data_IF_378516926082
#
_entry.id   IF_378516926082
#
_cell.length_a   1.000
_cell.length_b   1.000
_cell.length_c   1.000
_cell.angle_alpha   90.00
_cell.angle_beta   90.00
_cell.angle_gamma   90.00
#
_symmetry.space_group_name_H-M   'P 1'
#
loop_
_entity.id
_entity.type
_entity.pdbx_description
1 polymer ?
#
# COMPACT_ATOMS: atom_id res chain seq x y z
N UNK A 1 -20.90 8.10 14.01
CA UNK A 1 -19.85 7.15 14.02
C UNK A 1 -19.87 6.77 13.03
N UNK A 2 -19.33 5.91 11.71
CA UNK A 2 -19.08 5.60 11.28
C UNK A 2 -18.63 3.93 11.29
N UNK A 3 -19.29 3.60 11.88
CA UNK A 3 -19.08 1.91 12.40
C UNK A 3 -18.44 0.71 11.38
N UNK A 4 -19.30 0.44 9.97
CA UNK A 4 -18.99 -0.03 9.28
C UNK A 4 -18.21 -0.20 8.21
N UNK A 5 -17.59 1.34 7.82
CA UNK A 5 -16.57 0.96 6.84
C UNK A 5 -15.30 0.88 7.87
N UNK A 6 -14.98 1.16 9.39
CA UNK A 6 -14.03 0.52 10.43
C UNK A 6 -13.99 -0.28 10.26
N UNK A 7 -14.38 -1.09 10.52
CA UNK A 7 -14.53 -2.66 10.94
C UNK A 7 -14.01 -3.46 9.99
N UNK A 8 -14.44 -2.56 8.19
CA UNK A 8 -14.44 -3.39 7.32
C UNK A 8 -13.02 -3.23 6.78
N UNK A 9 -12.13 -1.68 6.89
CA UNK A 9 -10.94 -0.92 7.01
C UNK A 9 -10.32 -1.93 7.90
N UNK A 10 -10.07 -2.26 8.98
CA UNK A 10 -9.43 -2.98 9.93
C UNK A 10 -9.13 -4.52 9.56
N UNK A 11 -10.43 -4.48 8.65
CA UNK A 11 -9.61 -6.35 8.84
C UNK A 11 -9.46 -6.31 6.97
N UNK A 12 -9.10 -5.30 6.17
CA UNK A 12 -9.10 -5.38 5.00
C UNK A 12 -7.70 -4.86 4.96
N UNK A 13 -7.31 -3.59 5.63
CA UNK A 13 -5.61 -3.78 5.48
C UNK A 13 -4.98 -4.94 5.70
N UNK A 14 -4.84 -5.00 6.97
CA UNK A 14 -3.91 -6.76 7.05
C UNK A 14 -3.86 -7.79 6.11
N UNK A 15 -5.05 -7.98 5.93
CA UNK A 15 -5.64 -8.85 4.50
C UNK A 15 -5.10 -8.67 3.18
N UNK A 16 -5.16 -7.40 2.67
CA UNK A 16 -3.99 -6.76 2.06
C UNK A 16 -2.48 -6.86 2.03
N UNK A 17 -1.95 -6.59 3.22
CA UNK A 17 -0.61 -5.86 3.47
C UNK A 17 0.21 -7.81 3.97
N UNK A 18 -0.87 -8.57 4.44
CA UNK A 18 -0.36 -9.83 4.87
C UNK A 18 -0.35 -10.75 3.86
N UNK A 19 -1.86 -11.40 4.01
CA UNK A 19 -2.16 -12.22 3.36
C UNK A 19 -1.68 -12.27 1.46
N UNK A 20 -2.06 -11.14 0.88
CA UNK A 20 -2.13 -11.03 -0.75
C UNK A 20 -0.32 -11.02 -0.86
N UNK A 21 1.00 -10.76 -0.12
CA UNK A 21 1.77 -10.38 -0.23
C UNK A 21 2.56 -11.88 0.51
N UNK A 22 1.30 -12.91 0.83
CA UNK A 22 2.33 -14.76 0.91
C UNK A 22 2.77 -14.31 2.43
N UNK A 23 3.17 -13.40 3.29
CA UNK A 23 3.71 -12.79 4.48
C UNK A 23 2.73 -14.08 5.62
N UNK A 24 1.81 -13.80 5.58
CA UNK A 24 0.45 -14.70 6.61
C UNK A 24 -0.45 -15.72 6.01
N UNK A 25 0.11 -16.67 5.95
CA UNK A 25 -1.50 -17.38 5.87
C UNK A 25 -2.65 -17.00 6.06
N UNK A 26 -3.94 -16.99 5.70
CA UNK A 26 -5.19 -16.83 5.00
C UNK A 26 -5.80 -17.16 6.74
N UNK A 27 -5.50 -18.17 6.96
CA UNK A 27 -5.99 -18.89 8.13
C UNK A 27 -5.45 -18.72 9.78
N UNK A 28 -4.08 -18.30 9.36
CA UNK A 28 -3.52 -17.80 10.56
C UNK A 28 -3.28 -16.32 11.29
N UNK A 29 -4.30 -15.89 9.88
CA UNK A 29 -4.69 -14.46 10.00
C UNK A 29 -5.51 -14.34 11.41
N UNK A 30 -6.56 -15.40 11.23
CA UNK A 30 -7.93 -15.84 11.58
C UNK A 30 -7.89 -16.17 13.23
N UNK A 31 -6.45 -16.29 13.88
CA UNK A 31 -6.10 -16.45 15.02
C UNK A 31 -6.31 -15.66 15.81
N UNK A 32 -6.75 -15.50 16.97
CA UNK A 32 -7.34 -14.34 17.84
C UNK A 32 -6.05 -13.35 17.98
N UNK A 33 -4.86 -13.78 18.56
CA UNK A 33 -3.68 -13.03 18.44
C UNK A 33 -3.08 -12.32 17.40
N UNK A 34 -2.95 -13.18 16.33
CA UNK A 34 -2.63 -12.59 15.01
C UNK A 34 -3.78 -11.64 14.44
N UNK A 35 -4.77 -12.50 14.35
CA UNK A 35 -5.60 -10.96 14.48
C UNK A 35 -5.62 -9.64 14.59
N UNK A 36 -5.66 -9.79 16.19
CA UNK A 36 -5.20 -8.58 17.50
C UNK A 36 -4.72 -7.74 16.72
N UNK A 37 -2.81 -8.01 16.73
CA UNK A 37 -2.12 -7.67 16.26
C UNK A 37 -1.90 -6.89 14.87
N UNK A 38 -2.28 -7.87 14.22
CA UNK A 38 -2.50 -7.40 12.43
C UNK A 38 -3.87 -6.40 12.37
N UNK A 39 -4.73 -6.14 13.14
CA UNK A 39 -6.13 -4.85 12.96
C UNK A 39 -5.26 -3.67 13.84
N UNK A 40 -4.28 -4.16 14.79
CA UNK A 40 -3.61 -2.73 15.77
C UNK A 40 -2.70 -2.54 14.51
N UNK A 41 -1.40 -3.29 14.11
CA UNK A 41 -0.74 -2.43 13.01
C UNK A 41 -1.63 -1.97 12.00
N UNK A 42 -2.06 -3.14 10.62
CA UNK A 42 -2.58 -2.62 9.59
C UNK A 42 -3.49 -2.06 9.60
N UNK A 43 -4.38 -2.33 10.46
CA UNK A 43 -6.07 -2.05 10.24
C UNK A 43 -5.81 -0.61 11.26
N UNK A 44 -5.47 -0.39 11.89
CA UNK A 44 -5.30 0.90 13.10
C UNK A 44 -4.26 2.18 11.96
N UNK A 45 -3.40 1.40 11.87
CA UNK A 45 -2.35 2.41 10.50
C UNK A 45 -3.24 2.73 9.10
N UNK A 46 -3.60 2.14 8.85
CA UNK A 46 -4.79 2.44 7.26
C UNK A 46 -5.60 3.53 7.99
N UNK A 47 -6.62 3.10 8.97
CA UNK A 47 -7.62 3.99 9.59
C UNK A 47 -6.85 5.64 10.09
N UNK A 48 -5.74 5.48 10.47
CA UNK A 48 -4.97 7.31 10.55
C UNK A 48 -4.94 7.73 9.56
N UNK A 49 -3.78 7.00 9.00
CA UNK A 49 -3.59 7.29 7.08
C UNK A 49 -4.72 7.67 6.76
N UNK A 50 -6.27 7.24 6.69
CA UNK A 50 -7.56 7.93 6.02
C UNK A 50 -7.43 9.14 6.90
N UNK A 51 -8.01 8.88 8.15
CA UNK A 51 -8.48 10.31 8.81
C UNK A 51 -7.45 11.16 9.13
N UNK A 52 -6.66 11.12 8.93
CA UNK A 52 -5.55 12.34 8.94
C UNK A 52 -6.05 12.90 7.22
N UNK A 53 -5.35 12.10 6.45
CA UNK A 53 -5.72 12.45 5.18
C UNK A 53 -7.34 13.60 4.69
N UNK A 54 -8.22 13.09 5.06
CA UNK A 54 -9.42 13.75 5.33
C UNK A 54 -9.70 14.97 6.03
N UNK A 55 -9.21 14.55 7.32
CA UNK A 55 -9.32 15.99 7.88
C UNK A 55 -8.23 17.03 7.72
N UNK A 56 -7.09 16.59 7.16
CA UNK A 56 -6.02 17.80 6.89
C UNK A 56 -6.36 17.99 4.69
N UNK A 57 -7.28 17.05 4.41
CA UNK A 57 -7.82 17.73 2.73
C UNK A 57 -6.91 17.27 2.50
N UNK A 58 -5.97 15.97 2.34
CA UNK A 58 -4.96 15.65 1.49
C UNK A 58 -5.15 15.31 0.11
N UNK A 59 -6.13 14.91 -0.29
CA UNK A 59 -6.53 13.76 -1.40
C UNK A 59 -5.68 12.86 -1.08
N UNK A 60 -5.45 12.05 -2.45
CA UNK A 60 -5.07 10.77 -3.18
C UNK A 60 -2.66 11.11 -2.75
N UNK A 61 -2.55 11.87 -2.90
CA UNK A 61 -1.03 12.33 -3.26
C UNK A 61 -0.29 12.03 -1.96
N UNK A 62 -1.37 12.98 -0.48
CA UNK A 62 -1.25 13.06 0.47
C UNK A 62 -1.42 11.60 1.82
N UNK A 63 -2.41 11.22 1.14
CA UNK A 63 -2.73 9.78 1.43
C UNK A 63 -1.33 8.96 1.23
N UNK A 64 -1.25 8.73 -0.16
CA UNK A 64 0.01 7.88 -0.47
C UNK A 64 1.40 8.19 0.38
N UNK A 65 1.60 9.39 0.79
CA UNK A 65 2.80 9.89 1.25
C UNK A 65 2.32 9.26 2.63
N UNK A 66 1.75 9.23 3.26
CA UNK A 66 0.94 8.85 4.83
C UNK A 66 0.91 7.48 4.67
N UNK A 67 0.75 6.70 3.68
CA UNK A 67 1.04 5.42 3.53
C UNK A 67 2.87 5.17 3.85
N UNK A 68 3.23 5.63 2.92
CA UNK A 68 4.46 5.52 3.15
C UNK A 68 5.35 5.95 4.18
N UNK A 69 4.92 6.81 4.96
CA UNK A 69 4.97 6.95 6.04
C UNK A 69 4.74 5.92 7.47
N UNK A 70 3.77 5.39 7.58
CA UNK A 70 2.90 4.15 7.65
C UNK A 70 4.07 2.99 7.35
N UNK A 71 4.36 2.31 6.31
CA UNK A 71 5.53 1.74 5.66
C UNK A 71 6.45 1.86 6.51
N UNK A 72 7.19 3.06 6.26
CA UNK A 72 8.59 3.73 6.78
C UNK A 72 8.23 3.07 8.68
N UNK A 73 7.03 3.05 9.54
CA UNK A 73 7.09 2.82 10.86
C UNK A 73 7.43 1.44 10.93
N UNK A 74 6.62 0.64 9.63
CA UNK A 74 6.19 -0.89 10.20
C UNK A 74 7.44 -1.35 10.06
N UNK A 75 7.80 -1.12 9.06
CA UNK A 75 9.52 -1.41 8.06
C UNK A 75 10.72 -1.51 8.95
N UNK A 76 11.11 -0.37 9.16
CA UNK A 76 12.09 0.28 10.02
C UNK A 76 12.32 -0.10 11.45
N UNK A 77 10.56 -0.18 12.38
CA UNK A 77 11.02 0.35 13.49
C UNK A 77 10.02 -0.68 14.19
N UNK A 78 9.06 -1.92 13.20
CA UNK A 78 8.34 -2.94 14.32
C UNK A 78 9.17 -3.82 13.24
N UNK A 79 8.88 -4.24 12.21
CA UNK A 79 9.41 -5.30 11.50
C UNK A 79 11.33 -5.46 11.80
N UNK A 80 11.99 -4.03 11.26
CA UNK A 80 12.91 -3.93 11.10
C UNK A 80 13.58 -4.64 10.41
N UNK A 81 13.02 -5.18 8.86
CA UNK A 81 13.64 -6.06 7.82
C UNK A 81 14.44 -4.77 7.07
N UNK A 82 13.95 -3.25 7.07
CA UNK A 82 15.00 -2.85 6.57
C UNK A 82 16.63 -2.71 7.24
N UNK A 83 16.73 -3.37 8.09
CA UNK A 83 18.20 -3.74 8.91
C UNK A 83 18.49 -5.34 8.74
N UNK A 84 17.47 -6.31 8.97
CA UNK A 84 17.80 -7.70 9.09
C UNK A 84 18.25 -7.80 7.93
N UNK A 85 19.71 -8.40 8.25
CA UNK A 85 20.67 -9.20 7.38
C UNK A 85 20.10 -10.96 6.97
N UNK A 86 19.31 -11.25 7.98
CA UNK A 86 18.83 -12.60 8.06
C UNK A 86 17.21 -12.62 7.17
N UNK A 87 16.84 -11.40 7.23
CA UNK A 87 15.74 -11.32 6.03
C UNK A 87 15.89 -10.90 4.82
N UNK A 88 17.11 -10.10 4.81
CA UNK A 88 17.76 -10.15 3.55
C UNK A 88 18.35 -10.84 2.35
N UNK A 89 18.85 -11.46 3.28
CA UNK A 89 19.46 -13.09 2.60
C UNK A 89 18.30 -14.26 2.33
N UNK A 90 17.06 -13.88 3.55
CA UNK A 90 15.97 -14.95 3.24
C UNK A 90 15.33 -14.35 1.47
N UNK A 91 15.06 -13.34 1.10
CA UNK A 91 14.78 -12.58 0.46
C UNK A 91 15.01 -12.45 -1.16
N UNK A 92 16.84 -13.76 -1.08
CA UNK A 92 17.47 -13.11 -1.92
C UNK A 92 18.33 -11.83 -2.59
N UNK A 93 18.03 -11.14 -2.05
CA UNK A 93 18.48 -9.82 -1.94
C UNK A 93 20.05 -9.28 -1.22
N UNK A 94 20.23 -10.13 -0.20
CA UNK A 94 21.44 -10.31 0.53
C UNK A 94 21.85 -8.47 0.80
N UNK A 95 22.91 -8.37 0.62
CA UNK A 95 24.18 -7.24 0.82
C UNK A 95 23.97 -6.48 -0.24
N UNK A 96 23.11 -6.70 -1.21
CA UNK A 96 22.66 -5.49 -2.24
C UNK A 96 22.10 -4.19 -2.43
N UNK A 97 22.57 -3.14 -2.23
CA UNK A 97 22.08 -2.02 -1.89
C UNK A 97 22.21 -1.70 -0.34
N UNK A 98 23.04 -2.25 0.44
CA UNK A 98 23.42 -2.01 1.96
C UNK A 98 24.22 -0.77 2.06
N UNK A 99 23.89 0.32 2.81
CA UNK A 99 24.43 1.34 2.81
C UNK A 99 24.05 1.60 4.72
N UNK A 100 24.88 1.46 5.33
CA UNK A 100 25.14 2.10 6.50
C UNK A 100 24.26 0.81 7.70
N UNK A 101 24.01 -0.15 7.47
CA UNK A 101 23.31 -1.09 8.23
C UNK A 101 22.16 -1.18 7.58
N UNK A 102 21.08 -0.21 6.35
CA UNK A 102 20.07 -0.26 5.88
C UNK A 102 20.25 -0.74 4.10
N UNK A 103 19.15 -1.82 3.97
CA UNK A 103 19.31 -2.39 2.74
C UNK A 103 18.01 -1.34 2.02
N UNK A 104 18.59 -0.13 1.28
CA UNK A 104 17.72 0.51 0.12
C UNK A 104 16.96 0.00 -0.75
N UNK A 105 16.91 -0.66 -1.39
CA UNK A 105 16.53 -2.41 -2.12
C UNK A 105 15.05 -2.48 -1.40
N UNK A 106 15.23 -2.83 -0.39
CA UNK A 106 14.20 -3.88 0.54
C UNK A 106 13.06 -2.68 1.48
N UNK A 107 14.01 -1.63 2.23
CA UNK A 107 13.65 -0.63 2.59
C UNK A 107 12.51 0.47 1.42
N UNK A 108 13.19 0.73 0.18
CA UNK A 108 12.04 1.16 -0.64
C UNK A 108 11.03 0.19 -1.36
N UNK A 109 11.12 -1.04 -1.56
CA UNK A 109 10.01 -1.73 -1.67
C UNK A 109 8.82 -2.13 -0.81
N UNK A 110 9.32 -2.27 0.40
CA UNK A 110 8.60 -2.72 1.64
C UNK A 110 7.47 -1.01 1.58
N UNK A 111 8.74 0.30 1.30
CA UNK A 111 7.94 1.35 1.95
C UNK A 111 6.72 1.11 0.57
N UNK A 112 6.87 1.20 -0.51
CA UNK A 112 5.91 1.37 -1.45
C UNK A 112 5.30 0.20 -1.77
N UNK A 113 5.43 -0.73 -1.21
CA UNK A 113 4.01 -2.15 -1.31
C UNK A 113 2.61 -1.45 0.37
N UNK A 114 3.25 -1.11 0.92
CA UNK A 114 2.77 -1.09 2.31
C UNK A 114 1.76 0.07 2.15
N UNK A 115 2.45 1.50 1.56
CA UNK A 115 1.58 2.50 0.57
C UNK A 115 0.52 2.15 -0.24
N UNK A 116 0.87 1.54 -1.29
CA UNK A 116 0.03 1.24 -2.43
C UNK A 116 -1.35 0.15 -1.95
N UNK A 117 -0.88 -0.79 -1.03
CA UNK A 117 -1.44 -1.86 -1.12
C UNK A 117 -2.19 -1.93 0.07
N UNK A 118 -1.42 -2.37 1.36
CA UNK A 118 -1.64 -2.04 2.73
C UNK A 118 -2.93 -0.58 3.09
N UNK A 119 -2.05 0.61 2.56
CA UNK A 119 -2.85 1.34 2.91
C UNK A 119 -3.69 1.92 1.71
N UNK A 120 -3.52 2.68 0.60
CA UNK A 120 -3.88 3.35 -0.45
C UNK A 120 -5.48 2.00 -1.05
N UNK A 121 -5.02 1.00 -1.29
CA UNK A 121 -5.98 -0.05 -1.62
C UNK A 121 -6.89 0.01 -1.48
N UNK A 122 -6.38 -0.26 0.48
CA UNK A 122 -7.85 -0.61 1.27
C UNK A 122 -8.35 0.44 1.44
N UNK A 123 -8.07 1.57 1.58
CA UNK A 123 -8.71 2.31 1.80
C UNK A 123 -9.83 3.03 0.53
N UNK A 124 -9.46 3.11 -0.71
CA UNK A 124 -10.09 3.07 -1.72
C UNK A 124 -11.36 2.58 -2.03
N UNK A 125 -10.65 1.48 -1.86
CA UNK A 125 -12.01 0.03 -2.04
C UNK A 125 -13.21 0.02 -0.84
N UNK A 126 -12.25 0.00 0.17
CA UNK A 126 -13.74 0.76 1.45
C UNK A 126 -14.28 1.91 1.10
N UNK A 127 -14.11 3.12 0.45
CA UNK A 127 -14.53 4.03 0.28
C UNK A 127 -15.57 3.58 -1.35
N UNK A 128 -15.11 2.81 -1.84
CA UNK A 128 -16.23 2.16 -3.30
C UNK A 128 -16.73 1.38 -2.07
N UNK A 129 -16.81 0.82 -1.33
CA UNK A 129 -18.13 0.27 -0.52
C UNK A 129 -18.85 1.11 0.08
N UNK A 130 -18.56 2.12 0.48
CA UNK A 130 -19.10 2.89 1.38
C UNK A 130 -19.59 4.69 0.99
N UNK A 131 -20.18 4.77 -0.21
CA UNK A 131 -19.79 6.32 -1.17
C UNK A 131 -20.71 7.10 0.13
N UNK A 132 -21.47 6.66 1.08
CA UNK A 132 -22.15 7.77 1.57
C UNK A 132 -20.92 7.99 3.11
N UNK A 133 -20.38 7.49 2.76
CA UNK A 133 -19.25 7.91 4.03
C UNK A 133 -18.03 8.45 3.76
N UNK A 134 -17.96 8.33 2.79
CA UNK A 134 -16.77 8.78 1.71
C UNK A 134 -16.17 10.66 1.99
N UNK A 135 -17.03 11.30 2.02
CA UNK A 135 -16.64 12.80 2.70
C UNK A 135 -16.50 13.44 3.93
N UNK A 136 -16.56 12.07 5.15
CA UNK A 136 -16.80 12.57 6.19
C UNK A 136 -15.74 11.85 7.40
N UNK A 137 -15.41 12.16 8.07
CA UNK A 137 -14.67 11.41 9.27
C UNK A 137 -15.56 10.23 9.60
N UNK A 138 -14.96 8.93 9.87
CA UNK A 138 -15.45 7.86 10.40
C UNK A 138 -15.97 7.41 11.52
N UNK A 139 -14.37 8.11 12.19
CA UNK A 139 -13.97 8.24 13.87
C UNK A 139 -14.10 9.50 14.90
N UNK A 140 -14.26 9.77 15.34
CA UNK A 140 -13.94 10.97 16.51
C UNK A 140 -12.78 10.98 16.80
N UNK A 141 -11.57 12.21 17.45
CA UNK A 141 -10.82 12.21 17.47
C UNK A 141 -10.71 10.91 18.82
N UNK A 142 -10.99 10.72 19.57
CA UNK A 142 -10.83 9.56 20.50
C UNK A 142 -10.44 8.31 20.07
N UNK A 143 -11.24 8.22 19.08
CA UNK A 143 -10.95 6.77 17.69
C UNK A 143 -9.21 7.08 17.30
N UNK A 144 -9.06 7.90 16.59
CA UNK A 144 -7.98 7.99 16.65
C UNK A 144 -6.53 8.18 17.85
N UNK A 145 -6.84 8.52 18.90
CA UNK A 145 -5.59 8.09 19.64
C UNK A 145 -5.95 6.57 20.02
N UNK A 146 -7.07 6.11 20.11
CA UNK A 146 -7.09 4.71 20.45
C UNK A 146 -6.31 4.00 19.31
N UNK A 147 -6.75 4.70 18.12
CA UNK A 147 -6.03 3.47 17.06
C UNK A 147 -4.76 4.01 16.89
N UNK A 148 -3.61 4.89 17.47
CA UNK A 148 -2.74 5.27 17.46
C UNK A 148 -1.88 4.58 18.76
N UNK A 149 -2.68 4.34 19.89
CA UNK A 149 -1.62 3.78 20.80
C UNK A 149 -2.19 2.23 20.44
N UNK A 150 -2.91 2.22 19.61
CA UNK A 150 -3.06 0.00 19.98
C UNK A 150 -1.92 0.14 18.77
N UNK A 151 -1.75 0.85 17.30
CA UNK A 151 -0.81 0.75 16.15
C UNK A 151 0.69 0.49 17.37
N UNK A 152 0.75 1.80 18.19
CA UNK A 152 2.36 2.25 18.93
C UNK A 152 2.17 0.67 19.66
N UNK A 153 1.67 0.24 20.42
CA UNK A 153 1.67 -1.02 21.43
C UNK A 153 2.34 -2.14 20.78
N UNK A 154 1.98 -2.38 19.25
CA UNK A 154 2.36 -3.65 18.63
C UNK A 154 4.03 -3.54 18.48
N UNK A 155 4.52 -2.03 18.48
CA UNK A 155 6.10 -2.21 18.34
C UNK A 155 6.29 -2.54 19.61
N UNK A 156 6.13 -2.83 20.54
CA UNK A 156 6.62 -3.00 22.23
C UNK A 156 6.24 -4.48 22.22
N UNK A 157 5.04 -4.89 22.19
CA UNK A 157 4.60 -6.26 22.15
C UNK A 157 5.33 -7.40 20.75
N UNK A 158 5.52 -7.08 19.70
CA UNK A 158 7.04 -7.37 18.70
C UNK A 158 8.34 -7.78 18.93
N UNK A 159 8.94 -6.66 20.13
CA UNK A 159 9.96 -6.13 20.20
C UNK A 159 11.14 -7.40 20.27
N UNK A 160 11.22 -8.27 20.87
CA UNK A 160 11.97 -9.26 21.16
C UNK A 160 12.04 -10.17 19.79
N UNK A 161 11.10 -10.28 19.21
CA UNK A 161 10.80 -11.17 18.13
C UNK A 161 11.63 -10.69 16.63
N UNK A 162 11.69 -9.54 17.03
CA UNK A 162 12.75 -9.05 15.55
C UNK A 162 14.30 -8.57 15.79
N UNK A 163 15.29 -8.37 15.08
CA UNK A 163 16.14 -8.14 14.72
C UNK A 163 16.87 -6.84 15.89
N UNK A 164 17.92 -6.36 16.19
CA UNK A 164 18.37 -4.66 16.96
C UNK A 164 18.75 -4.39 16.12
N UNK A 165 18.84 -3.54 15.46
CA UNK A 165 19.32 -2.61 14.60
C UNK A 165 19.84 -1.36 15.50
N UNK A 166 21.50 -1.09 15.12
CA UNK A 166 21.84 0.58 15.53
C UNK A 166 21.22 2.20 15.35
N UNK A 167 21.32 2.40 16.56
CA UNK A 167 20.49 3.51 16.95
C UNK A 167 20.62 4.38 16.08
N UNK A 168 21.39 4.60 15.20
CA UNK A 168 21.72 5.53 14.40
C UNK A 168 21.05 5.76 12.89
N UNK A 169 20.84 4.31 12.57
CA UNK A 169 19.99 3.87 11.06
C UNK A 169 18.16 4.11 11.52
N UNK A 170 17.84 3.86 12.87
CA UNK A 170 16.93 3.95 13.16
C UNK A 170 16.50 5.35 13.18
N UNK A 171 16.92 6.63 13.85
CA UNK A 171 16.87 7.47 13.86
C UNK A 171 16.68 8.51 12.29
N UNK A 172 17.66 7.72 11.37
CA UNK A 172 17.25 8.10 10.05
C UNK A 172 16.01 7.65 9.66
N UNK A 173 15.73 6.36 9.69
CA UNK A 173 14.16 6.27 9.03
C UNK A 173 13.07 6.77 9.93
N UNK A 174 13.17 7.50 11.26
CA UNK A 174 12.32 8.16 11.99
C UNK A 174 12.56 9.30 11.18
N UNK A 175 13.23 10.07 10.76
CA UNK A 175 13.47 11.22 10.43
C UNK A 175 12.56 11.50 8.99
N UNK A 176 12.90 9.78 8.13
CA UNK A 176 12.23 9.95 6.69
C UNK A 176 10.82 9.44 6.97
N UNK A 177 10.07 9.18 8.30
CA UNK A 177 8.95 8.93 8.22
C UNK A 177 8.25 10.29 8.88
N UNK A 178 8.92 11.10 9.32
CA UNK A 178 8.58 12.25 9.55
C UNK A 178 8.48 13.74 8.60
N UNK A 179 9.78 13.29 7.64
CA UNK A 179 9.42 14.13 6.26
C UNK A 179 8.55 13.78 5.37
N UNK A 180 8.18 12.50 4.96
CA UNK A 180 7.05 12.13 4.70
C UNK A 180 5.62 12.73 4.63
N UNK A 181 5.52 12.94 6.31
CA UNK A 181 4.60 13.07 6.52
C UNK A 181 4.48 15.24 6.25
N UNK A 182 5.49 15.80 6.72
CA UNK A 182 5.84 17.21 6.17
C UNK A 182 5.58 17.15 4.91
N UNK A 183 5.98 15.88 3.85
CA UNK A 183 5.59 15.88 2.27
C UNK A 183 4.01 16.02 2.19
N UNK A 184 3.43 15.44 3.03
CA UNK A 184 1.81 14.99 2.69
C UNK A 184 1.38 16.07 3.56
N UNK A 185 1.63 16.96 4.30
CA UNK A 185 0.72 18.10 4.57
C UNK A 185 1.63 19.34 3.37
N UNK A 186 2.57 19.47 2.14
CA UNK A 186 2.89 20.11 2.27
C UNK A 186 2.33 20.06 0.72
N UNK A 187 1.52 18.63 0.09
CA UNK A 187 0.90 18.08 -1.24
C UNK A 187 -0.07 18.62 -1.61
N UNK A 188 -0.87 19.29 -0.13
CA UNK A 188 -2.19 20.19 -0.20
C UNK A 188 -2.02 21.46 -1.16
N UNK A 189 -1.02 21.99 -1.32
CA UNK A 189 -0.58 23.18 -2.19
C UNK A 189 -0.49 22.90 -3.31
N UNK A 190 0.05 21.81 -3.62
CA UNK A 190 0.23 21.40 -4.87
C UNK A 190 -1.00 21.47 -5.94
N UNK A 191 -0.93 22.04 -6.94
CA UNK A 191 -2.41 22.70 -7.87
C UNK A 191 -2.52 20.67 -8.11
N UNK A 192 -4.28 20.98 -8.22
CA UNK A 192 -4.83 19.76 -9.05
C UNK A 192 -4.50 19.50 -10.53
N UNK A 193 -3.87 18.36 -10.98
CA UNK A 193 -3.90 18.30 -12.33
C UNK A 193 -4.95 18.75 -13.21
N UNK A 194 -4.77 19.78 -14.23
CA UNK A 194 -5.75 20.83 -14.69
C UNK A 194 -6.77 19.35 -15.59
N UNK A 195 -7.72 19.65 -16.02
CA UNK A 195 -8.05 18.54 -16.94
C UNK A 195 -7.34 18.99 -18.39
N UNK A 196 -6.31 18.21 -18.67
CA UNK A 196 -5.64 17.85 -20.04
C UNK A 196 -5.31 16.93 -20.50
N UNK A 197 -6.20 16.61 -21.35
CA UNK A 197 -6.02 15.44 -22.43
C UNK A 197 -7.46 15.60 -23.50
N UNK A 198 -7.06 15.81 -24.36
CA UNK A 198 -8.48 14.88 -25.81
C UNK A 198 -8.77 14.07 -25.86
N UNK A 199 -6.78 13.30 -25.78
CA UNK A 199 -7.36 11.78 -26.03
C UNK A 199 -7.73 11.24 -24.22
N UNK A 200 -9.04 10.84 -24.11
CA UNK A 200 -9.35 9.89 -23.07
C UNK A 200 -8.81 8.19 -22.90
N UNK A 201 -7.54 8.12 -22.47
CA UNK A 201 -6.99 6.70 -22.64
C UNK A 201 -8.28 6.01 -21.91
N UNK A 202 -8.60 4.71 -22.42
CA UNK A 202 -9.56 3.68 -21.87
C UNK A 202 -9.32 3.10 -20.25
N UNK A 203 -9.85 3.68 -19.38
CA UNK A 203 -9.80 3.49 -17.60
C UNK A 203 -8.80 1.91 -17.51
N UNK A 204 -9.15 0.59 -18.48
CA UNK A 204 -8.67 -0.67 -18.54
C UNK A 204 -7.08 -0.16 -19.14
N UNK A 205 -6.94 0.44 -19.45
CA UNK A 205 -5.22 1.05 -19.78
C UNK A 205 -4.25 1.30 -18.26
N UNK A 206 -4.93 2.35 -17.77
CA UNK A 206 -4.05 2.46 -16.67
C UNK A 206 -4.13 1.59 -15.43
N UNK A 207 -5.32 0.44 -15.61
CA UNK A 207 -5.04 -0.81 -14.62
C UNK A 207 -3.80 -1.61 -15.38
N UNK A 208 -3.78 -1.50 -16.81
CA UNK A 208 -2.82 -2.56 -17.47
C UNK A 208 -1.57 -2.25 -16.80
N UNK A 209 -1.20 -0.56 -17.01
CA UNK A 209 -0.06 0.07 -16.48
C UNK A 209 0.19 0.01 -15.24
N UNK A 210 -0.75 0.13 -14.73
CA UNK A 210 -0.36 -0.40 -13.06
C UNK A 210 -0.25 -1.57 -12.86
N UNK A 211 -0.63 -2.96 -13.63
CA UNK A 211 -0.14 -4.07 -12.99
C UNK A 211 1.29 -4.27 -13.61
N UNK A 212 1.62 -3.75 -14.63
CA UNK A 212 2.90 -3.71 -15.23
C UNK A 212 3.85 -3.24 -14.42
N UNK A 213 3.78 -1.76 -14.13
CA UNK A 213 4.60 -1.25 -13.40
C UNK A 213 4.68 -2.20 -12.04
N UNK A 214 3.74 -2.24 -11.20
CA UNK A 214 3.87 -3.15 -10.12
C UNK A 214 4.52 -4.37 -9.88
N UNK A 215 4.46 -5.23 -11.13
CA UNK A 215 4.74 -6.60 -11.44
C UNK A 215 6.21 -6.31 -11.72
N UNK A 216 6.72 -5.34 -12.57
CA UNK A 216 8.46 -5.01 -12.80
C UNK A 216 8.64 -4.28 -11.84
N UNK A 217 8.04 -3.34 -11.31
CA UNK A 217 9.03 -3.16 -9.47
C UNK A 217 9.33 -4.12 -8.51
N UNK A 218 8.46 -5.58 -8.56
CA UNK A 218 8.46 -6.12 -7.88
C UNK A 218 9.62 -7.36 -8.50
N UNK A 219 8.96 -7.52 -9.90
CA UNK A 219 10.39 -8.40 -10.49
C UNK A 219 12.19 -8.09 -10.51
N UNK A 220 11.85 -6.51 -10.60
CA UNK A 220 13.31 -5.78 -10.57
C UNK A 220 13.90 -5.74 -9.37
N UNK A 221 13.28 -5.36 -8.28
CA UNK A 221 13.25 -5.29 -7.14
C UNK A 221 14.15 -6.71 -6.42
N UNK A 222 13.74 -7.82 -6.70
CA UNK A 222 14.62 -9.41 -6.43
C UNK A 222 15.37 -9.85 -7.47
N UNK A 223 15.21 -9.23 -8.63
CA UNK A 223 16.67 -10.02 -9.47
C UNK A 223 17.72 -8.71 -9.70
N UNK A 224 17.47 -7.37 -9.22
CA UNK A 224 18.55 -6.43 -9.43
C UNK A 224 19.88 -7.13 -8.74
N UNK A 225 20.34 -7.63 -7.73
CA UNK A 225 21.40 -8.41 -7.20
C UNK A 225 21.97 -9.19 -8.08
N UNK A 226 21.08 -10.19 -9.04
CA UNK A 226 21.68 -11.09 -9.85
C UNK A 226 22.26 -10.47 -11.58
N UNK A 227 21.98 -9.48 -11.77
CA UNK A 227 22.21 -8.67 -12.61
C UNK A 227 23.80 -8.27 -12.74
N UNK A 228 24.06 -8.14 -12.09
CA UNK A 228 25.62 -7.76 -11.73
C UNK A 228 25.96 -6.49 -12.04
N UNK A 229 24.90 -5.55 -11.86
CA UNK A 229 24.61 -3.82 -11.69
C UNK A 229 25.16 -3.52 -10.55
N UNK A 230 26.06 -2.08 -10.63
CA UNK A 230 26.45 -1.58 -8.81
C UNK A 230 24.81 -1.42 -8.59
N UNK A 231 24.90 -1.30 -7.37
CA UNK A 231 23.52 -1.10 -6.23
C UNK A 231 22.92 0.30 -6.87
N UNK A 232 23.20 1.70 -7.19
CA UNK A 232 22.49 2.95 -7.51
C UNK A 232 21.73 2.38 -8.87
N UNK A 233 22.27 1.84 -9.75
CA UNK A 233 21.74 1.48 -11.11
C UNK A 233 20.45 0.70 -10.87
N UNK A 234 21.03 -0.29 -10.19
CA UNK A 234 19.97 -1.55 -9.86
C UNK A 234 18.65 -0.96 -9.33
N UNK A 235 19.21 -0.08 -8.10
CA UNK A 235 18.17 0.99 -7.49
C UNK A 235 17.20 1.46 -8.27
N UNK A 236 17.82 2.14 -9.25
CA UNK A 236 17.08 3.55 -9.81
C UNK A 236 16.25 2.29 -10.89
N UNK A 237 17.12 1.48 -11.54
CA UNK A 237 15.85 0.33 -12.83
C UNK A 237 14.49 -0.22 -11.92
N UNK A 238 14.78 -0.67 -10.23
CA UNK A 238 13.63 -1.17 -9.81
C UNK A 238 12.84 -0.12 -9.59
N UNK A 239 12.65 1.43 -9.24
CA UNK A 239 12.06 2.19 -8.67
C UNK A 239 11.72 3.28 -10.02
N UNK A 240 12.00 2.85 -11.31
CA UNK A 240 11.73 3.35 -12.34
C UNK A 240 10.20 2.89 -12.80
N UNK A 241 10.35 2.34 -12.61
CA UNK A 241 8.56 1.57 -12.95
C UNK A 241 7.10 2.30 -11.93
N UNK A 242 7.61 2.43 -10.84
CA UNK A 242 7.04 3.32 -9.51
C UNK A 242 6.87 4.77 -10.17
N UNK A 243 7.48 5.32 -10.96
CA UNK A 243 7.56 6.78 -11.30
C UNK A 243 6.88 6.48 -12.88
N UNK A 244 6.88 5.56 -13.65
CA UNK A 244 6.59 5.51 -14.91
C UNK A 244 4.91 5.53 -14.24
N UNK A 245 4.69 5.18 -13.55
CA UNK A 245 3.06 4.05 -13.51
C UNK A 245 2.56 5.48 -12.76
N UNK A 246 3.17 6.10 -11.39
CA UNK A 246 2.62 7.52 -10.84
C UNK A 246 2.45 8.74 -12.08
N UNK A 247 3.16 8.56 -12.83
CA UNK A 247 3.51 9.75 -14.22
C UNK A 247 2.05 9.48 -15.03
N UNK A 248 2.26 8.22 -15.34
CA UNK A 248 0.93 7.83 -16.35
C UNK A 248 -0.32 8.10 -15.64
N UNK A 249 -0.42 7.71 -14.36
CA UNK A 249 -2.05 8.01 -13.73
C UNK A 249 -2.07 9.69 -13.76
N UNK A 250 -1.01 10.41 -13.57
CA UNK A 250 -1.29 11.92 -13.43
C UNK A 250 -1.16 12.54 -14.49
N UNK A 251 -1.23 11.97 -15.54
CA UNK A 251 -0.70 12.49 -17.22
C UNK A 251 -2.44 11.95 -17.70
N UNK A 252 -2.67 10.74 -17.69
CA UNK A 252 -4.25 10.09 -18.06
C UNK A 252 -5.59 9.87 -17.15
N UNK A 253 -5.44 9.46 -16.06
CA UNK A 253 -6.48 9.88 -15.19
C UNK A 253 -7.29 11.48 -15.55
N UNK A 254 -8.62 10.79 -15.67
CA UNK A 254 -9.57 11.79 -16.07
C UNK A 254 -10.73 11.70 -14.84
N UNK A 255 -11.06 10.77 -14.50
CA UNK A 255 -12.21 10.25 -13.50
C UNK A 255 -11.92 10.56 -12.01
N UNK A 256 -10.82 10.90 -11.57
CA UNK A 256 -10.06 10.80 -10.38
C UNK A 256 -10.06 9.51 -9.93
N UNK A 257 -9.25 9.61 -8.06
CA UNK A 257 -8.94 8.41 -7.85
C UNK A 257 -10.26 7.89 -7.10
N UNK A 258 -11.41 8.87 -7.09
CA UNK A 258 -12.37 7.70 -6.31
C UNK A 258 -13.48 7.34 -8.15
N UNK A 259 -12.90 7.66 -8.97
CA UNK A 259 -13.56 7.50 -10.58
C UNK A 259 -13.08 6.03 -10.68
N UNK A 260 -13.60 5.79 -11.80
CA UNK A 260 -13.29 4.38 -12.63
C UNK A 260 -11.88 4.51 -13.01
N UNK A 261 -10.99 5.62 -13.31
CA UNK A 261 -9.51 5.46 -13.54
C UNK A 261 -8.65 4.81 -12.10
N UNK A 262 -9.16 5.29 -10.73
CA UNK A 262 -8.76 4.89 -9.61
C UNK A 262 -8.91 3.40 -9.08
N UNK A 263 -9.96 3.11 -9.53
CA UNK A 263 -10.52 1.36 -8.99
C UNK A 263 -9.50 0.51 -10.24
N UNK A 264 -9.59 0.92 -11.65
CA UNK A 264 -8.42 0.28 -12.59
C UNK A 264 -7.37 0.25 -11.65
N UNK A 265 -6.91 1.61 -11.95
CA UNK A 265 -5.86 1.13 -11.10
C UNK A 265 -5.15 0.83 -9.53
N UNK A 266 -6.25 0.84 -8.96
CA UNK A 266 -6.14 -0.31 -7.67
C UNK A 266 -6.35 -1.78 -8.28
N UNK A 267 -7.26 -2.20 -9.33
CA UNK A 267 -7.35 -3.20 -9.57
C UNK A 267 -5.72 -3.99 -10.28
N UNK A 268 -4.92 -3.20 -11.01
CA UNK A 268 -3.72 -3.05 -11.73
C UNK A 268 -2.43 -3.67 -10.49
N UNK A 269 -2.14 -2.38 -9.71
CA UNK A 269 -1.70 -2.46 -8.30
C UNK A 269 -1.95 -4.44 -7.58
N UNK A 270 -2.92 -4.55 -7.48
CA UNK A 270 -3.50 -5.69 -6.46
C UNK A 270 -3.67 -7.06 -7.82
N UNK A 271 -3.34 -6.67 -9.01
CA UNK A 271 -3.45 -8.04 -9.96
C UNK A 271 -2.23 -8.22 -9.57
N UNK A 272 -0.68 -7.69 -9.33
CA UNK A 272 0.70 -8.71 -9.26
C UNK A 272 0.08 -9.50 -7.83
N UNK A 273 0.31 -8.42 -6.91
CA UNK A 273 0.03 -9.95 -5.59
C UNK A 273 -1.01 -11.23 -5.77
N UNK A 274 -2.00 -10.38 -6.20
CA UNK A 274 -3.71 -11.69 -6.68
C UNK A 274 -2.56 -12.81 -7.51
N UNK A 275 -1.74 -12.70 -8.22
CA UNK A 275 -1.02 -13.68 -9.54
C UNK A 275 -0.47 -14.41 -8.95
N UNK A 276 0.53 -13.91 -7.81
CA UNK A 276 1.47 -14.04 -7.13
C UNK A 276 0.71 -15.55 -5.89
N UNK A 277 -0.30 -15.39 -5.65
CA UNK A 277 -0.69 -15.53 -4.33
C UNK A 277 -1.24 -16.79 -5.15
N UNK A 278 -1.87 -16.80 -6.13
CA UNK A 278 -2.65 -17.81 -6.78
C UNK A 278 -1.96 -18.73 -7.29
N UNK A 279 -0.52 -18.18 -8.11
CA UNK A 279 0.61 -19.54 -8.78
C UNK A 279 1.33 -19.92 -7.72
N UNK A 280 1.85 -19.38 -6.29
CA UNK A 280 2.24 -19.43 -4.97
C UNK A 280 1.46 -20.85 -4.73
N UNK A 281 0.11 -20.59 -4.84
CA UNK A 281 -1.14 -21.64 -3.84
C UNK A 281 -0.94 -23.29 -5.26
N UNK A 282 -1.04 -22.81 -6.38
CA UNK A 282 -1.22 -24.13 -7.17
C UNK A 282 0.17 -24.71 -6.61
N UNK A 283 1.22 -24.02 -6.29
CA UNK A 283 2.58 -25.46 -5.81
C UNK A 283 2.10 -25.77 -4.42
N UNK A 284 1.16 -25.76 -4.07
CA UNK A 284 0.50 -26.84 -2.47
C UNK A 284 0.17 -26.05 -1.35
N UNK A 285 0.18 -24.48 -1.50
CA UNK A 285 -0.41 -23.71 -0.64
C UNK A 285 -2.04 -22.77 -1.19
N UNK A 286 -2.34 -24.43 -1.18
CA UNK A 286 -3.90 -24.02 -1.87
C UNK A 286 -5.11 -22.86 -0.78
N UNK A 287 -4.47 -22.53 0.10
CA UNK A 287 -5.17 -21.20 0.67
C UNK A 287 -5.36 -20.24 0.33
N UNK A 288 -3.69 -19.97 -0.39
CA UNK A 288 -3.60 -18.87 -1.36
C UNK A 288 -4.10 -19.06 -2.78
N UNK A 289 -4.38 -19.44 -3.18
CA UNK A 289 -5.10 -20.02 -4.42
C UNK A 289 -6.78 -18.99 -4.52
N UNK A 290 -7.04 -20.05 -3.25
CA UNK A 290 -8.78 -19.21 -2.93
C UNK A 290 -8.32 -17.92 -2.19
N UNK A 291 -7.69 -17.82 -1.68
CA UNK A 291 -7.43 -15.69 -1.36
C UNK A 291 -7.23 -15.38 -2.92
N UNK A 292 -6.61 -15.48 -3.60
CA UNK A 292 -6.05 -14.93 -4.85
C UNK A 292 -7.43 -15.33 -5.68
N UNK A 293 -8.35 -16.17 -5.96
CA UNK A 293 -8.88 -16.19 -6.29
C UNK A 293 -10.54 -15.03 -6.12
N UNK A 294 -10.54 -15.43 -4.66
CA UNK A 294 -11.26 -14.78 -3.72
C UNK A 294 -11.75 -13.52 -3.74
N UNK A 295 -10.19 -12.65 -4.03
CA UNK A 295 -9.99 -11.44 -3.74
C UNK A 295 -10.15 -10.49 -5.49
N UNK A 296 -9.40 -11.64 -6.24
CA UNK A 296 -10.11 -11.19 -8.17
C UNK A 296 -11.57 -11.16 -8.42
N UNK A 297 -12.49 -12.47 -7.55
CA UNK A 297 -13.86 -11.93 -8.00
C UNK A 297 -13.99 -10.98 -7.16
N UNK A 298 -14.04 -10.95 -6.22
CA UNK A 298 -14.23 -9.48 -5.00
C UNK A 298 -13.95 -7.85 -6.00
N UNK A 299 -12.65 -7.79 -6.58
CA UNK A 299 -12.21 -6.95 -7.50
C UNK A 299 -13.06 -6.90 -8.68
N UNK A 300 -13.90 -8.37 -9.54
CA UNK A 300 -14.73 -8.02 -10.35
C UNK A 300 -16.44 -7.73 -10.51
N UNK A 301 -16.60 -7.83 -9.30
CA UNK A 301 -18.08 -7.84 -8.15
C UNK A 301 -17.73 -6.37 -7.77
N UNK A 302 -16.78 -5.25 -7.63
CA UNK A 302 -17.20 -4.33 -7.41
C UNK A 302 -16.60 -2.97 -8.30
N UNK A 303 -16.05 -3.18 -9.62
CA UNK A 303 -16.23 -3.27 -10.68
C UNK A 303 -17.86 -2.66 -11.45
N UNK A 304 -18.26 -4.34 -11.23
CA UNK A 304 -19.61 -4.04 -11.30
C UNK A 304 -20.81 -2.75 -10.41
N UNK A 305 -20.50 -2.74 -9.48
CA UNK A 305 -21.28 -2.09 -8.37
C UNK A 305 -20.54 -0.86 -8.49
N UNK A 306 -19.69 -0.10 -8.59
CA UNK A 306 -19.00 0.97 -9.17
C UNK A 306 -19.83 1.52 -10.15
N UNK A 307 -20.61 2.91 -10.14
CA UNK A 307 -21.23 2.99 -11.55
C UNK A 307 -19.99 3.85 -12.38
N UNK A 308 -20.49 3.81 -13.74
CA UNK A 308 -19.70 4.44 -14.74
C UNK A 308 -19.88 6.16 -13.85
N UNK A 309 -19.56 6.75 -13.75
CA UNK A 309 -19.78 8.10 -13.72
C UNK A 309 -20.64 8.55 -15.06
N UNK A 310 -21.81 9.12 -14.41
CA UNK A 310 -23.01 9.36 -15.94
C UNK A 310 -22.14 10.67 -16.43
N UNK A 311 -21.21 10.47 -17.56
CA UNK A 311 -20.86 11.55 -18.16
C UNK A 311 -21.97 11.50 -19.58
N UNK A 312 -22.62 12.63 -19.90
CA UNK A 312 -23.39 12.12 -21.11
C UNK A 312 -24.86 11.67 -20.75
N UNK A 313 -26.07 12.43 -19.53
CA UNK A 313 -27.29 12.63 -19.65
C UNK A 313 -27.74 14.42 -20.29
N UNK A 314 -26.91 14.93 -21.26
CA UNK A 314 -27.35 16.52 -21.96
C UNK A 314 -27.12 16.23 -22.87
N UNK A 315 -28.26 15.59 -24.08
CA UNK A 315 -27.74 15.97 -25.36
C UNK A 315 -29.51 15.42 -25.40
N UNK A 316 -30.23 15.95 -24.53
CA UNK A 316 -31.76 16.10 -25.39
C UNK A 316 -31.78 17.39 -26.07
#
# INVERSE_FOLDING_TARGET
MAWRPVVVLLLLAPYLGEVLSTATPPLKLLLPWNLALLVALYGCGALLCRELAHRWGLGLPGLALLGAAYGVYEEALVDRFWFDPGYAQYTGVGDYAQVWHTNLLLAANLTAFHAAVSVCSSVLIVTWLFPGHRDRAWVRPRGLVVAGIAMLLVLFLVYEDHFRPPLGPVLVALGIGVLLVVAALLSRRLPRPGRASSCRPRPRLLGVVAFVCTAAHSLLTYAAPSTGLPWPAGLALALAPLVVGVLAVRRWATTGSLGRDGLWVVTGILGCPVLVDTLVGLEGRYDLTVSGVLTALALVWLHRRVPAAAGDQTRG
#
